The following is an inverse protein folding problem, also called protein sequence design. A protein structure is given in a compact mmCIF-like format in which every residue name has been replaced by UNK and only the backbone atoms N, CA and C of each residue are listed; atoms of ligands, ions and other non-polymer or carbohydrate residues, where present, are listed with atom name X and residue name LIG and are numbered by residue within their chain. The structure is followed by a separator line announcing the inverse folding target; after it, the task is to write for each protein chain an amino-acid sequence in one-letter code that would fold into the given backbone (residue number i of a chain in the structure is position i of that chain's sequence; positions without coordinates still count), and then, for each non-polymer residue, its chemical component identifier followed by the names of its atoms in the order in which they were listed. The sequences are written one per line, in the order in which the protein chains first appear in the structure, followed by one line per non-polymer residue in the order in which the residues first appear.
data_IF_548844132844
#
_entry.id   IF_548844132844
#
_cell.length_a   1.000
_cell.length_b   1.000
_cell.length_c   1.000
_cell.angle_alpha   90.00
_cell.angle_beta   90.00
_cell.angle_gamma   90.00
#
_symmetry.space_group_name_H-M   'P 1'
#
loop_
_entity.id
_entity.type
_entity.pdbx_description
1 polymer ?
#
# COMPACT_ATOMS: atom_id res chain seq x y z
N UNK A 1 -19.17 37.31 -17.61
CA UNK A 1 -19.17 35.97 -18.27
C UNK A 1 -17.26 35.31 -18.12
N UNK A 2 -16.77 35.02 -17.46
CA UNK A 2 -15.76 34.36 -17.79
C UNK A 2 -15.53 32.98 -17.71
N UNK A 3 -15.17 31.90 -18.75
CA UNK A 3 -14.95 30.79 -18.32
C UNK A 3 -13.44 30.92 -18.09
N UNK A 4 -13.12 30.29 -16.92
CA UNK A 4 -11.43 29.85 -16.54
C UNK A 4 -11.49 28.68 -17.02
N UNK A 5 -11.10 28.51 -18.33
CA UNK A 5 -10.24 26.92 -18.16
C UNK A 5 -9.08 26.86 -17.22
N UNK A 6 -10.14 25.27 -16.87
CA UNK A 6 -8.87 24.60 -15.80
C UNK A 6 -7.41 24.23 -16.46
N UNK A 7 -6.39 24.54 -16.42
CA UNK A 7 -4.86 24.28 -16.73
C UNK A 7 -5.25 21.91 -16.82
N UNK A 8 -4.58 21.38 -17.95
CA UNK A 8 -3.97 19.98 -17.74
C UNK A 8 -2.89 20.02 -17.75
N UNK A 9 -2.76 19.36 -16.43
CA UNK A 9 -1.08 18.55 -16.27
C UNK A 9 -1.33 17.58 -16.50
N UNK A 10 -0.30 17.12 -17.25
CA UNK A 10 0.28 15.78 -18.05
C UNK A 10 0.51 15.08 -16.15
N UNK A 11 0.42 13.82 -16.46
CA UNK A 11 0.60 12.97 -14.84
C UNK A 11 2.12 12.48 -15.38
N UNK A 12 2.85 13.15 -16.41
CA UNK A 12 4.32 12.58 -17.07
C UNK A 12 5.19 13.66 -15.42
N UNK A 13 4.62 14.72 -14.83
CA UNK A 13 5.13 15.52 -14.01
C UNK A 13 4.98 15.26 -12.09
N UNK A 14 4.98 13.64 -11.63
CA UNK A 14 5.01 12.94 -10.67
C UNK A 14 6.39 13.47 -10.54
N UNK A 15 6.68 14.40 -9.50
CA UNK A 15 8.04 15.12 -9.22
C UNK A 15 8.88 13.87 -9.21
N UNK A 16 9.88 13.48 -10.13
CA UNK A 16 11.20 12.64 -10.18
C UNK A 16 11.86 13.54 -9.06
N UNK A 17 11.57 13.51 -7.73
CA UNK A 17 12.90 14.81 -7.09
C UNK A 17 13.69 13.28 -6.26
N UNK A 18 14.62 14.01 -5.95
CA UNK A 18 15.51 13.47 -4.96
C UNK A 18 14.96 14.06 -3.85
N UNK A 19 15.05 13.52 -2.36
CA UNK A 19 14.55 14.40 -1.37
C UNK A 19 15.42 14.97 -1.15
N UNK A 20 15.10 16.31 -0.91
CA UNK A 20 16.42 17.26 -0.17
C UNK A 20 17.00 16.84 0.78
N UNK A 21 18.32 17.25 1.10
CA UNK A 21 19.61 16.77 1.66
C UNK A 21 18.68 16.95 2.87
N UNK A 22 18.92 15.46 3.69
CA UNK A 22 18.68 15.15 5.29
C UNK A 22 18.70 16.11 6.27
N UNK A 23 19.00 16.82 6.43
CA UNK A 23 19.47 18.07 7.08
C UNK A 23 17.59 18.96 7.08
N UNK A 24 17.05 19.11 5.87
CA UNK A 24 16.20 19.91 5.54
C UNK A 24 14.62 18.91 4.86
N UNK A 25 14.59 18.04 5.63
CA UNK A 25 13.09 17.34 5.19
C UNK A 25 12.52 16.89 6.44
N UNK A 26 11.49 16.31 6.32
CA UNK A 26 10.75 15.98 7.14
C UNK A 26 10.92 14.58 8.29
N UNK A 27 11.19 14.06 9.39
CA UNK A 27 12.10 13.40 10.37
C UNK A 27 11.44 12.13 10.91
N UNK A 28 11.35 11.25 11.13
CA UNK A 28 10.55 9.80 11.35
C UNK A 28 10.78 10.06 12.37
N UNK A 29 11.39 10.83 13.55
CA UNK A 29 10.89 11.32 14.96
C UNK A 29 9.89 12.54 15.50
N UNK A 30 9.80 13.38 13.98
CA UNK A 30 8.91 14.15 14.51
C UNK A 30 7.78 14.12 15.20
N UNK A 31 7.37 14.40 16.31
CA UNK A 31 5.90 14.52 17.37
C UNK A 31 5.04 14.99 15.97
N UNK A 32 3.92 14.30 16.00
CA UNK A 32 2.54 15.37 15.77
C UNK A 32 2.04 16.21 16.00
N UNK A 33 1.79 17.10 15.16
CA UNK A 33 0.98 18.18 15.80
C UNK A 33 -0.03 18.26 17.07
N UNK A 34 -0.83 19.12 17.40
CA UNK A 34 -1.75 18.73 18.17
C UNK A 34 -3.13 18.94 17.92
N UNK A 35 -3.16 19.76 16.75
CA UNK A 35 -4.39 20.12 15.97
C UNK A 35 -4.55 18.37 15.73
N UNK A 36 -3.90 17.73 15.06
CA UNK A 36 -4.38 16.27 14.04
C UNK A 36 -4.70 15.11 15.61
N UNK A 37 -3.57 15.49 16.66
CA UNK A 37 -3.67 14.72 17.70
C UNK A 37 -5.24 14.52 18.59
N UNK A 38 -5.61 15.92 18.09
CA UNK A 38 -6.90 16.39 18.73
C UNK A 38 -7.90 16.05 17.99
N UNK A 39 -8.25 16.29 16.77
CA UNK A 39 -9.00 15.65 15.77
C UNK A 39 -9.15 13.79 15.78
N UNK A 40 -7.46 13.31 15.49
CA UNK A 40 -7.66 11.83 16.21
C UNK A 40 -8.48 11.44 17.06
N UNK A 41 -8.43 11.84 18.55
CA UNK A 41 -8.91 11.66 19.65
C UNK A 41 -10.35 11.55 19.79
N UNK A 42 -10.92 13.08 18.71
CA UNK A 42 -11.99 13.05 18.53
C UNK A 42 -12.99 11.68 18.22
N UNK A 43 -12.51 11.29 17.05
CA UNK A 43 -12.88 9.64 16.40
C UNK A 43 -12.79 8.53 17.28
N UNK A 44 -11.52 8.20 17.80
CA UNK A 44 -11.23 7.65 19.27
C UNK A 44 -12.10 7.42 19.95
N UNK A 45 -12.69 8.12 20.60
CA UNK A 45 -14.06 8.67 21.44
C UNK A 45 -15.36 8.15 21.47
N UNK A 46 -15.49 7.93 19.74
CA UNK A 46 -16.71 7.83 18.96
C UNK A 46 -17.34 6.40 20.00
N UNK A 47 -18.65 6.58 20.35
CA UNK A 47 -18.51 4.89 20.80
C UNK A 47 -19.21 3.75 19.93
N UNK A 48 -20.59 4.41 19.46
CA UNK A 48 -21.21 3.59 18.42
C UNK A 48 -21.18 4.17 16.81
N UNK A 49 -21.19 3.16 16.17
CA UNK A 49 -21.41 3.31 14.57
C UNK A 49 -21.94 4.51 14.14
N UNK A 50 -23.28 4.43 14.66
CA UNK A 50 -24.03 5.55 14.12
C UNK A 50 -23.02 6.90 14.19
N UNK A 51 -22.99 6.63 15.43
CA UNK A 51 -22.02 7.99 15.89
C UNK A 51 -21.02 8.94 15.19
N UNK A 52 -19.92 7.71 14.18
CA UNK A 52 -18.93 8.23 13.41
C UNK A 52 -19.30 7.98 12.22
N UNK A 53 -20.69 7.69 11.74
CA UNK A 53 -21.57 7.85 10.72
C UNK A 53 -21.85 9.17 10.38
N UNK A 54 -22.17 10.04 11.25
CA UNK A 54 -23.24 11.03 11.26
C UNK A 54 -22.25 12.25 11.87
N UNK A 55 -20.91 11.62 11.35
CA UNK A 55 -19.91 12.77 11.80
C UNK A 55 -19.51 13.65 10.74
N UNK A 56 -18.43 14.84 10.81
CA UNK A 56 -18.09 14.88 9.45
C UNK A 56 -17.03 14.15 8.24
N UNK A 57 -17.49 13.40 8.39
CA UNK A 57 -16.70 11.60 8.12
C UNK A 57 -16.95 11.84 5.82
N UNK A 58 -15.76 11.52 5.70
CA UNK A 58 -16.32 11.53 4.04
C UNK A 58 -16.23 10.03 4.07
N UNK A 59 -17.39 10.26 3.22
CA UNK A 59 -17.46 8.68 3.00
C UNK A 59 -18.14 8.14 1.27
N UNK A 60 -17.29 7.20 0.40
CA UNK A 60 -17.72 8.03 -0.94
C UNK A 60 -18.55 6.90 -1.47
N UNK A 61 -18.71 6.06 -0.63
CA UNK A 61 -20.45 5.06 -0.51
C UNK A 61 -21.64 5.73 -0.75
N UNK A 62 -21.71 6.35 -0.01
CA UNK A 62 -23.03 7.14 0.38
C UNK A 62 -23.32 7.62 -0.42
N UNK A 63 -24.30 8.18 -0.72
CA UNK A 63 -25.11 9.30 -1.74
C UNK A 63 -24.52 10.25 -1.59
N UNK A 64 -24.51 11.27 -2.58
CA UNK A 64 -24.03 12.56 -2.69
C UNK A 64 -24.54 13.50 -1.29
N UNK A 65 -25.84 13.14 -0.86
CA UNK A 65 -25.99 14.12 0.58
C UNK A 65 -25.51 13.64 2.24
N UNK A 66 -24.50 12.87 1.98
CA UNK A 66 -24.05 12.58 2.99
C UNK A 66 -22.95 13.46 3.50
N UNK A 67 -22.78 13.76 5.12
CA UNK A 67 -22.42 14.85 5.74
C UNK A 67 -20.84 15.41 5.99
N UNK A 68 -20.23 15.20 4.83
CA UNK A 68 -19.01 15.79 4.81
C UNK A 68 -19.15 17.19 4.34
N UNK A 69 -18.55 18.19 5.13
CA UNK A 69 -18.48 19.72 4.44
C UNK A 69 -17.00 19.45 3.05
N UNK A 70 -16.28 18.16 3.29
CA UNK A 70 -15.35 18.27 2.33
C UNK A 70 -15.73 17.97 1.08
N UNK A 71 -14.58 18.68 -0.04
CA UNK A 71 -15.22 18.55 -1.39
C UNK A 71 -14.27 17.31 -1.80
N UNK A 72 -14.98 16.44 -2.24
CA UNK A 72 -14.04 15.64 -3.10
C UNK A 72 -14.24 15.36 -4.44
N UNK A 73 -13.34 15.86 -5.53
CA UNK A 73 -13.19 15.63 -6.97
C UNK A 73 -13.00 14.55 -7.10
N UNK A 74 -14.06 14.47 -8.33
CA UNK A 74 -13.67 13.29 -9.34
C UNK A 74 -12.86 13.15 -10.35
N UNK A 75 -11.49 12.98 -10.68
CA UNK A 75 -10.77 12.86 -11.32
C UNK A 75 -10.71 12.61 -12.73
N UNK A 76 -9.68 13.54 -13.53
CA UNK A 76 -10.03 13.32 -14.73
C UNK A 76 -9.80 11.94 -15.52
N UNK A 77 -9.80 11.47 -16.81
CA UNK A 77 -9.29 10.68 -17.43
C UNK A 77 -8.50 10.21 -17.24
N UNK A 78 -6.99 10.69 -17.09
CA UNK A 78 -5.49 10.53 -17.16
C UNK A 78 -5.57 9.57 -15.70
N UNK A 79 -5.81 9.63 -14.64
CA UNK A 79 -6.17 8.73 -13.84
C UNK A 79 -6.75 7.42 -13.83
N UNK A 80 -7.66 7.82 -14.85
CA UNK A 80 -8.60 6.44 -14.99
C UNK A 80 -7.80 5.69 -15.74
N UNK A 81 -6.69 6.07 -17.03
CA UNK A 81 -6.00 5.39 -18.01
C UNK A 81 -4.83 4.19 -17.01
N UNK A 82 -4.53 4.34 -16.16
CA UNK A 82 -4.00 3.21 -14.95
C UNK A 82 -4.60 2.07 -15.05
N UNK A 83 -6.18 2.37 -14.74
CA UNK A 83 -7.31 1.55 -14.37
C UNK A 83 -7.94 0.75 -15.48
N UNK A 84 -7.26 1.18 -17.08
CA UNK A 84 -8.20 0.30 -18.16
C UNK A 84 -7.21 -1.22 -17.98
N UNK A 85 -7.91 -2.09 -18.30
CA UNK A 85 -7.80 -3.38 -18.01
C UNK A 85 -7.60 -4.11 -16.83
N UNK A 86 -8.56 -3.43 -16.26
CA UNK A 86 -8.50 -4.30 -14.90
C UNK A 86 -8.91 -5.58 -14.75
N UNK A 87 -9.96 -5.97 -15.81
CA UNK A 87 -10.50 -7.69 -16.08
C UNK A 87 -9.22 -8.22 -16.37
N UNK A 88 -8.13 -7.52 -17.16
CA UNK A 88 -6.87 -8.56 -17.63
C UNK A 88 -5.81 -8.57 -16.42
N UNK A 89 -5.69 -7.48 -15.64
CA UNK A 89 -4.86 -7.05 -14.52
C UNK A 89 -5.22 -8.03 -13.54
N UNK A 90 -5.96 -8.05 -12.92
CA UNK A 90 -7.16 -8.93 -11.86
C UNK A 90 -6.96 -10.40 -12.69
N UNK A 91 -6.54 -10.53 -13.74
CA UNK A 91 -6.92 -11.96 -13.93
C UNK A 91 -5.63 -13.13 -14.33
N UNK A 92 -4.41 -11.81 -14.73
CA UNK A 92 -3.25 -11.88 -14.16
C UNK A 92 -2.44 -12.58 -12.93
N UNK A 93 -3.30 -11.48 -12.57
CA UNK A 93 -2.51 -11.78 -10.59
C UNK A 93 -3.33 -12.72 -10.49
N UNK A 94 -4.20 -13.59 -10.79
CA UNK A 94 -5.27 -14.60 -10.34
C UNK A 94 -4.73 -15.96 -10.92
N UNK A 95 -3.78 -15.91 -11.94
CA UNK A 95 -3.03 -16.55 -12.83
C UNK A 95 -4.10 -17.56 -13.37
N UNK A 96 -5.83 -17.03 -13.23
CA UNK A 96 -6.73 -17.84 -14.20
C UNK A 96 -7.99 -16.65 -14.40
N UNK A 97 -9.39 -16.75 -15.25
CA UNK A 97 -9.68 -15.66 -16.24
C UNK A 97 -10.66 -15.83 -14.48
N UNK A 98 -11.21 -13.79 -14.76
CA UNK A 98 -12.23 -13.78 -13.42
C UNK A 98 -13.39 -13.93 -13.80
N UNK A 99 -14.28 -14.57 -14.59
CA UNK A 99 -15.07 -14.66 -15.29
C UNK A 99 -15.31 -16.24 -15.64
N UNK A 100 -14.77 -16.82 -16.03
CA UNK A 100 -14.27 -17.82 -16.47
C UNK A 100 -13.85 -18.99 -15.92
N UNK A 101 -12.72 -18.60 -14.96
CA UNK A 101 -11.99 -19.47 -14.04
C UNK A 101 -11.01 -20.55 -15.35
N UNK A 102 -10.83 -19.90 -16.05
CA UNK A 102 -10.03 -20.93 -17.12
C UNK A 102 -8.17 -20.59 -17.06
N UNK A 103 -7.45 -21.43 -16.74
CA UNK A 103 -5.94 -20.95 -16.43
C UNK A 103 -5.42 -20.43 -17.44
N UNK A 104 -6.07 -20.58 -19.08
CA UNK A 104 -5.30 -19.71 -20.16
C UNK A 104 -6.49 -18.43 -20.32
N UNK A 105 -6.27 -17.66 -19.45
CA UNK A 105 -6.87 -16.10 -19.22
C UNK A 105 -6.66 -15.21 -20.62
N UNK A 106 -5.36 -15.71 -21.16
CA UNK A 106 -4.49 -14.21 -21.98
C UNK A 106 -5.40 -14.26 -23.47
N UNK A 107 -6.44 -15.42 -24.00
CA UNK A 107 -7.70 -15.22 -24.64
C UNK A 107 -8.28 -14.81 -24.45
N UNK A 108 -8.90 -15.23 -23.26
CA UNK A 108 -10.51 -14.59 -22.95
C UNK A 108 -10.59 -13.04 -23.27
N UNK A 109 -12.02 -13.39 -24.06
CA UNK A 109 -12.55 -12.06 -24.44
C UNK A 109 -13.69 -11.51 -23.25
N UNK A 110 -13.44 -10.74 -22.19
CA UNK A 110 -14.48 -10.25 -21.25
C UNK A 110 -14.68 -8.84 -21.53
N UNK A 111 -15.84 -8.16 -21.45
CA UNK A 111 -16.38 -6.86 -21.32
C UNK A 111 -15.19 -6.32 -20.19
N UNK A 112 -14.93 -5.33 -20.64
CA UNK A 112 -14.15 -4.47 -19.55
C UNK A 112 -14.24 -4.04 -18.09
N UNK A 113 -14.20 -4.67 -16.98
CA UNK A 113 -14.60 -4.06 -15.56
C UNK A 113 -14.63 -2.41 -15.75
N UNK A 114 -15.35 -1.75 -15.58
CA UNK A 114 -15.25 -0.14 -15.24
C UNK A 114 -14.91 0.02 -13.82
N UNK A 115 -13.68 0.81 -14.23
CA UNK A 115 -13.18 1.42 -12.63
C UNK A 115 -14.02 2.16 -12.17
N UNK A 116 -14.38 1.90 -10.78
CA UNK A 116 -15.04 3.06 -9.78
C UNK A 116 -14.44 3.99 -10.33
N UNK A 117 -15.22 5.13 -9.75
CA UNK A 117 -14.72 6.77 -10.17
C UNK A 117 -12.94 6.43 -8.75
N UNK A 118 -12.24 7.90 -9.58
CA UNK A 118 -11.13 8.03 -8.21
C UNK A 118 -11.72 9.31 -8.23
N UNK A 119 -11.34 9.56 -7.41
CA UNK A 119 -11.41 10.68 -6.05
C UNK A 119 -10.34 11.38 -5.57
N UNK A 120 -9.59 12.86 -5.97
CA UNK A 120 -9.32 13.64 -5.05
C UNK A 120 -9.77 14.65 -3.70
N UNK A 121 -9.58 14.62 -2.62
CA UNK A 121 -9.96 15.51 -1.65
C UNK A 121 -9.16 17.08 -1.89
N UNK A 122 -9.94 18.17 -2.02
CA UNK A 122 -9.75 18.90 -2.34
C UNK A 122 -8.88 19.78 -0.97
N UNK A 123 -8.73 19.25 0.04
CA UNK A 123 -8.12 19.63 1.33
C UNK A 123 -6.65 19.06 1.43
N UNK A 124 -6.38 17.83 1.11
CA UNK A 124 -5.51 17.01 1.27
C UNK A 124 -5.27 16.78 -0.25
N UNK A 125 -4.15 17.56 -1.19
CA UNK A 125 -3.91 17.41 -2.74
C UNK A 125 -3.26 16.39 -3.13
N UNK A 126 -3.49 15.25 -3.61
CA UNK A 126 -2.25 14.80 -4.16
C UNK A 126 -2.76 13.35 -2.76
N UNK A 127 -4.37 13.39 -2.29
CA UNK A 127 -4.18 11.70 -1.90
C UNK A 127 -5.38 11.76 -2.70
N UNK A 128 -5.41 10.41 -3.20
CA UNK A 128 -6.13 9.76 -4.29
C UNK A 128 -7.13 8.72 -3.33
N UNK A 129 -8.26 8.41 -3.64
CA UNK A 129 -8.93 7.32 -2.87
C UNK A 129 -9.45 6.70 -4.53
N UNK A 130 -9.74 5.57 -4.49
CA UNK A 130 -10.00 4.32 -5.45
C UNK A 130 -10.96 3.21 -4.08
N UNK A 131 -12.09 3.82 -4.24
CA UNK A 131 -13.25 3.00 -3.62
C UNK A 131 -13.96 1.41 -4.67
N UNK A 132 -13.56 1.08 -3.60
CA UNK A 132 -14.44 -0.53 -4.37
C UNK A 132 -13.48 -1.11 -5.35
N UNK A 133 -12.19 -0.82 -5.23
CA UNK A 133 -10.98 -0.98 -6.32
C UNK A 133 -11.01 -2.40 -6.44
N UNK A 134 -10.80 -3.49 -5.47
CA UNK A 134 -10.59 -4.77 -6.09
C UNK A 134 -11.60 -5.45 -5.90
N UNK A 135 -12.72 -6.43 -6.62
CA UNK A 135 -13.16 -7.24 -6.55
C UNK A 135 -13.28 -8.24 -5.57
N UNK A 136 -14.21 -8.89 -4.59
CA UNK A 136 -14.21 -9.84 -3.65
C UNK A 136 -12.78 -11.10 -4.16
N UNK A 137 -12.57 -11.74 -5.15
CA UNK A 137 -11.84 -12.92 -6.05
C UNK A 137 -10.67 -12.20 -5.29
N UNK A 138 -10.07 -11.25 -5.63
CA UNK A 138 -8.73 -10.66 -5.70
C UNK A 138 -8.34 -10.28 -4.37
N UNK A 139 -9.88 -10.06 -3.46
CA UNK A 139 -9.05 -9.65 -2.32
C UNK A 139 -9.18 -10.75 -1.34
N UNK A 140 -9.65 -11.61 -1.60
CA UNK A 140 -8.96 -13.37 -1.29
C UNK A 140 -7.90 -13.82 -1.44
N UNK A 141 -7.78 -13.85 -3.19
CA UNK A 141 -6.78 -14.34 -3.34
C UNK A 141 -5.40 -13.36 -2.65
N UNK A 142 -5.52 -11.98 -2.92
CA UNK A 142 -4.34 -11.55 -2.15
C UNK A 142 -3.90 -12.30 -0.37
N UNK A 143 -5.21 -11.97 0.36
CA UNK A 143 -5.23 -12.46 1.86
C UNK A 143 -4.42 -13.77 2.02
N UNK A 144 -4.71 -15.10 0.43
CA UNK A 144 -3.75 -16.18 0.43
C UNK A 144 -2.67 -16.39 0.32
N UNK A 145 -2.27 -15.32 -0.65
CA UNK A 145 -0.69 -14.69 -1.01
C UNK A 145 -0.16 -14.48 0.13
N UNK A 146 -0.87 -13.48 0.94
CA UNK A 146 -0.34 -12.46 1.89
C UNK A 146 0.06 -13.25 3.13
N UNK A 147 -1.08 -14.41 3.72
CA UNK A 147 -1.50 -15.03 5.07
C UNK A 147 -0.84 -16.41 5.14
N UNK A 148 -0.74 -16.97 3.53
CA UNK A 148 -0.70 -18.30 3.95
C UNK A 148 0.51 -18.48 3.66
N UNK A 149 1.04 -18.27 2.20
CA UNK A 149 2.02 -18.06 1.52
C UNK A 149 3.61 -16.90 1.92
N UNK A 150 3.18 -15.46 2.20
CA UNK A 150 4.35 -14.66 2.35
C UNK A 150 4.57 -14.46 3.70
N UNK A 151 3.62 -15.00 4.67
CA UNK A 151 4.07 -15.13 6.30
C UNK A 151 4.63 -16.06 6.58
N UNK A 152 4.25 -17.00 5.99
CA UNK A 152 5.04 -18.09 5.86
C UNK A 152 6.73 -18.67 5.15
N UNK A 153 7.11 -17.05 4.72
CA UNK A 153 8.13 -17.06 4.24
C UNK A 153 9.62 -16.72 5.69
N UNK A 154 10.16 -17.33 5.99
CA UNK A 154 11.23 -17.03 7.25
C UNK A 154 12.06 -15.58 6.53
N UNK A 155 12.30 -15.24 5.51
CA UNK A 155 12.97 -13.98 5.11
C UNK A 155 12.15 -12.81 5.37
N UNK A 156 10.62 -12.69 5.57
CA UNK A 156 9.92 -11.70 5.79
C UNK A 156 9.42 -11.57 7.19
N UNK A 157 10.15 -10.57 8.11
CA UNK A 157 10.28 -10.02 9.24
C UNK A 157 8.66 -9.90 9.72
N UNK A 158 7.91 -10.07 11.05
CA UNK A 158 7.27 -9.48 11.63
C UNK A 158 7.43 -9.13 13.29
N UNK A 159 6.44 -8.32 13.39
CA UNK A 159 6.56 -7.89 15.00
C UNK A 159 6.85 -8.92 15.61
N UNK A 160 6.24 -10.37 16.11
CA UNK A 160 6.75 -11.28 16.73
C UNK A 160 8.02 -11.29 17.21
N UNK A 161 8.96 -11.65 16.00
CA UNK A 161 10.50 -12.07 15.45
C UNK A 161 10.80 -10.90 16.66
N UNK A 162 10.91 -9.69 16.90
CA UNK A 162 11.23 -8.88 18.21
C UNK A 162 11.26 -9.32 19.24
N UNK A 163 10.74 -9.94 19.70
CA UNK A 163 10.29 -11.01 21.12
C UNK A 163 10.51 -12.63 21.31
N UNK A 164 10.18 -13.40 19.95
CA UNK A 164 9.96 -14.40 19.84
C UNK A 164 10.94 -15.51 19.13
N UNK A 165 11.35 -16.50 19.14
CA UNK A 165 11.84 -17.38 18.20
C UNK A 165 10.56 -18.24 17.41
N UNK A 166 10.32 -17.61 16.38
CA UNK A 166 9.28 -18.15 15.47
C UNK A 166 9.48 -19.72 14.94
N UNK A 167 8.17 -20.29 14.91
CA UNK A 167 8.36 -21.25 14.07
C UNK A 167 7.48 -21.59 13.59
N UNK A 168 7.89 -22.27 12.05
CA UNK A 168 7.29 -22.21 10.80
C UNK A 168 6.64 -23.40 10.57
N UNK A 169 5.17 -23.56 9.64
CA UNK A 169 4.81 -24.51 9.26
C UNK A 169 5.64 -25.72 8.37
N UNK A 170 5.70 -27.02 8.50
CA UNK A 170 6.18 -27.89 7.69
C UNK A 170 5.27 -27.33 6.35
N UNK A 171 6.26 -27.87 5.57
CA UNK A 171 5.46 -28.17 3.72
C UNK A 171 4.44 -29.26 3.73
N UNK A 172 3.48 -28.44 2.90
CA UNK A 172 2.27 -29.06 2.60
C UNK A 172 2.11 -29.69 0.94
N UNK A 173 1.83 -31.26 1.09
CA UNK A 173 1.71 -32.01 -0.33
C UNK A 173 1.17 -30.91 -1.23
N UNK A 174 -0.09 -29.97 -1.21
CA UNK A 174 -0.39 -29.21 -2.14
C UNK A 174 -0.15 -27.40 -2.60
N UNK A 175 1.40 -27.47 -1.64
CA UNK A 175 2.23 -26.09 -2.14
C UNK A 175 3.78 -26.27 -2.17
N UNK A 176 3.75 -25.74 -3.59
CA UNK A 176 5.87 -25.42 -3.64
C UNK A 176 6.58 -24.92 -2.58
N UNK A 177 6.03 -25.04 -1.15
CA UNK A 177 6.72 -24.50 -0.13
C UNK A 177 6.59 -24.76 1.38
N UNK A 178 6.85 -24.19 1.98
CA UNK A 178 6.51 -24.16 3.86
C UNK A 178 4.58 -24.39 3.50
N UNK A 179 4.31 -24.89 4.89
CA UNK A 179 2.78 -24.65 4.29
C UNK A 179 2.12 -23.67 5.25
N UNK A 180 0.69 -23.34 5.38
CA UNK A 180 0.37 -21.97 6.03
C UNK A 180 0.44 -22.57 8.06
N UNK A 181 0.51 -20.95 8.60
CA UNK A 181 0.13 -21.14 9.33
C UNK A 181 -1.33 -21.89 10.33
N UNK A 182 -2.23 -21.31 9.13
CA UNK A 182 -3.55 -21.75 9.45
C UNK A 182 -3.55 -23.29 9.46
N UNK A 183 -2.69 -24.29 9.03
CA UNK A 183 -2.46 -25.39 8.74
C UNK A 183 -3.17 -26.50 10.21
N UNK A 184 -4.07 -27.19 10.41
CA UNK A 184 -4.06 -28.13 11.46
C UNK A 184 -2.75 -28.67 11.79
N UNK A 185 -1.57 -28.74 11.13
CA UNK A 185 -0.91 -29.20 11.71
C UNK A 185 0.53 -27.99 12.66
N UNK A 186 -0.21 -26.77 12.57
CA UNK A 186 0.45 -25.74 12.67
C UNK A 186 -0.05 -25.11 13.86
N UNK A 187 -0.89 -25.61 14.26
CA UNK A 187 -1.95 -25.07 15.75
C UNK A 187 -0.98 -24.84 16.65
N UNK A 188 0.06 -25.92 16.81
CA UNK A 188 0.76 -26.43 18.38
C UNK A 188 2.34 -26.11 17.85
N UNK A 189 2.73 -25.62 17.10
CA UNK A 189 3.82 -25.00 16.64
C UNK A 189 4.43 -24.03 18.49
N UNK A 190 5.50 -24.12 18.96
CA UNK A 190 5.99 -23.70 20.00
C UNK A 190 6.53 -22.49 19.75
N UNK A 191 6.56 -21.16 20.38
CA UNK A 191 7.25 -19.64 19.79
C UNK A 191 7.97 -19.30 21.21
N UNK A 192 8.70 -19.77 21.59
CA UNK A 192 9.94 -19.71 22.98
C UNK A 192 10.57 -18.43 22.80
N UNK A 193 10.29 -17.62 23.61
CA UNK A 193 10.37 -16.18 23.84
C UNK A 193 11.78 -15.22 24.11
N UNK A 194 12.13 -14.54 23.44
CA UNK A 194 13.63 -14.38 23.65
C UNK A 194 13.87 -13.85 25.07
N UNK A 195 13.24 -12.95 25.37
CA UNK A 195 13.04 -12.53 27.07
C UNK A 195 11.68 -12.66 27.19
N UNK A 196 11.98 -12.01 28.47
CA UNK A 196 10.46 -11.53 29.75
C UNK A 196 8.84 -12.02 29.38
N UNK A 197 8.62 -12.90 28.35
CA UNK A 197 7.11 -13.07 27.87
C UNK A 197 6.84 -14.45 27.77
N UNK A 198 6.01 -14.67 28.25
CA UNK A 198 5.50 -16.41 28.15
C UNK A 198 5.26 -16.62 26.97
N UNK A 199 5.69 -18.20 26.68
CA UNK A 199 5.31 -18.96 25.19
C UNK A 199 3.75 -18.78 24.83
N UNK A 200 4.61 -18.55 23.54
CA UNK A 200 2.91 -18.82 22.54
C UNK A 200 2.52 -19.87 21.62
N UNK A 201 1.27 -20.14 21.48
CA UNK A 201 1.39 -20.85 19.87
C UNK A 201 0.53 -20.37 18.94
N UNK A 202 0.44 -21.01 17.88
CA UNK A 202 0.22 -20.15 16.71
C UNK A 202 -1.39 -19.47 16.71
N UNK A 203 -2.18 -20.32 17.59
CA UNK A 203 -3.52 -19.24 17.71
C UNK A 203 -3.60 -18.30 18.48
N UNK A 204 -2.41 -18.00 19.58
CA UNK A 204 -2.16 -16.55 19.73
C UNK A 204 -1.09 -15.71 18.91
N UNK A 205 -0.45 -16.22 17.98
CA UNK A 205 0.49 -15.92 17.40
C UNK A 205 -0.71 -15.08 16.60
N UNK A 206 -1.42 -15.73 15.80
CA UNK A 206 -2.38 -15.25 14.91
C UNK A 206 -3.40 -14.03 15.25
N UNK A 207 -3.86 -14.63 16.60
CA UNK A 207 -5.26 -13.83 16.91
C UNK A 207 -4.77 -12.40 17.97
N UNK A 208 -4.17 -12.79 18.39
CA UNK A 208 -3.50 -12.03 19.53
C UNK A 208 -1.80 -10.79 19.39
N UNK A 209 -1.00 -11.59 18.73
CA UNK A 209 0.36 -11.28 18.61
C UNK A 209 0.76 -10.50 17.38
N UNK A 210 0.45 -11.21 16.54
CA UNK A 210 0.52 -10.59 14.46
C UNK A 210 -0.06 -9.06 14.70
N UNK A 211 0.93 -8.54 14.50
CA UNK A 211 0.56 -7.39 13.81
C UNK A 211 0.79 -6.31 12.53
N UNK A 212 1.98 -7.12 12.39
CA UNK A 212 2.83 -6.78 11.16
C UNK A 212 3.75 -7.56 10.20
N UNK A 213 3.71 -7.35 9.04
CA UNK A 213 4.56 -8.43 7.99
C UNK A 213 5.21 -7.43 7.59
N UNK A 214 6.27 -7.82 7.23
CA UNK A 214 7.21 -6.87 6.10
C UNK A 214 7.98 -7.57 4.46
N UNK A 215 7.35 -7.05 3.48
CA UNK A 215 7.66 -7.06 2.07
C UNK A 215 8.66 -6.77 1.49
N UNK A 216 9.65 -7.75 0.76
CA UNK A 216 10.76 -6.65 0.02
C UNK A 216 11.60 -6.03 1.11
N UNK A 217 11.99 -4.80 1.19
CA UNK A 217 12.33 -3.72 2.10
C UNK A 217 12.26 -3.91 3.58
N UNK A 218 12.77 -3.97 4.18
CA UNK A 218 12.58 -4.52 5.36
C UNK A 218 12.80 -3.34 6.73
N UNK A 219 12.07 -3.19 7.01
CA UNK A 219 12.00 -1.63 8.35
C UNK A 219 12.13 -1.71 9.60
N UNK A 220 13.07 -1.54 9.92
CA UNK A 220 13.82 -1.64 11.60
C UNK A 220 12.87 -0.23 12.00
N UNK A 221 12.32 -0.82 12.83
CA UNK A 221 11.28 0.18 13.88
C UNK A 221 12.09 1.13 15.08
N UNK A 222 13.19 0.59 15.07
CA UNK A 222 14.19 0.92 16.37
C UNK A 222 15.14 2.08 15.74
N UNK A 223 15.75 1.85 14.94
CA UNK A 223 16.49 2.71 13.68
C UNK A 223 15.58 4.24 12.80
N UNK A 224 14.59 3.18 12.64
CA UNK A 224 13.74 4.19 11.96
C UNK A 224 14.09 4.68 10.40
N UNK A 225 14.36 3.52 9.78
CA UNK A 225 15.67 3.54 9.01
C UNK A 225 14.78 2.20 7.80
N UNK A 226 15.37 2.29 6.30
CA UNK A 226 15.58 0.87 6.10
C UNK A 226 16.96 0.51 5.87
N UNK A 227 17.53 -0.96 6.15
CA UNK A 227 18.45 -1.09 6.31
C UNK A 227 19.60 -1.06 4.93
N UNK A 228 20.76 -0.79 5.15
CA UNK A 228 21.60 -0.28 4.06
C UNK A 228 21.97 -1.98 3.43
N UNK A 229 21.26 -3.29 3.99
CA UNK A 229 21.88 -4.66 3.46
C UNK A 229 20.51 -4.57 2.52
N UNK A 230 20.87 -6.05 1.11
CA UNK A 230 20.19 -6.06 0.18
C UNK A 230 18.80 -6.40 1.15
N UNK A 231 17.73 -5.94 0.78
CA UNK A 231 16.43 -6.94 1.17
C UNK A 231 16.11 -8.10 0.39
N UNK A 232 14.98 -8.99 1.11
CA UNK A 232 14.53 -10.17 0.40
C UNK A 232 13.47 -9.79 -0.84
N UNK A 233 13.72 -10.09 -1.71
CA UNK A 233 12.64 -9.80 -3.28
C UNK A 233 11.44 -10.02 -2.64
N UNK A 234 11.07 -8.69 -3.16
CA UNK A 234 8.80 -8.59 -3.03
C UNK A 234 8.28 -9.51 -3.56
N UNK A 235 7.53 -10.06 -3.30
CA UNK A 235 6.98 -11.60 -4.10
C UNK A 235 6.37 -10.88 -5.67
N UNK A 236 6.74 -11.64 -6.45
CA UNK A 236 6.57 -11.00 -7.56
C UNK A 236 4.91 -10.75 -8.16
N UNK A 237 4.40 -11.61 -7.89
CA UNK A 237 3.05 -11.33 -8.67
C UNK A 237 2.23 -10.36 -7.31
N UNK A 238 2.13 -9.84 -6.22
CA UNK A 238 2.24 -8.71 -5.62
C UNK A 238 2.05 -7.24 -6.54
N UNK A 239 3.58 -7.37 -6.25
CA UNK A 239 4.29 -6.59 -6.85
C UNK A 239 4.07 -6.50 -8.13
N UNK A 240 3.90 -6.88 -8.88
CA UNK A 240 3.00 -6.74 -10.52
C UNK A 240 1.55 -6.04 -10.96
N UNK A 241 0.61 -6.62 -9.45
CA UNK A 241 -0.54 -6.42 -9.57
C UNK A 241 -0.65 -5.02 -8.69
N UNK A 242 0.21 -4.32 -8.11
CA UNK A 242 0.68 -2.94 -7.70
C UNK A 242 0.85 -2.28 -8.53
N UNK A 243 2.46 -2.26 -8.86
CA UNK A 243 2.84 -1.67 -10.52
C UNK A 243 1.77 -1.45 -11.74
N UNK A 244 0.85 -2.89 -11.82
CA UNK A 244 0.02 -2.74 -12.85
C UNK A 244 -1.11 -1.74 -12.30
N UNK A 245 -1.83 -1.22 -11.08
CA UNK A 245 -2.72 -0.54 -10.40
C UNK A 245 -2.15 1.08 -10.67
N UNK A 246 -1.13 1.25 -10.28
CA UNK A 246 -0.67 2.46 -9.62
C UNK A 246 0.87 2.98 -9.93
N UNK A 247 1.03 4.16 -10.29
CA UNK A 247 2.25 4.45 -10.96
C UNK A 247 3.09 4.65 -10.02
N UNK A 248 3.96 3.51 -9.73
CA UNK A 248 4.90 3.25 -8.55
C UNK A 248 5.96 1.34 -8.69
N UNK A 249 7.19 1.90 -8.16
CA UNK A 249 7.83 0.57 -7.43
C UNK A 249 7.11 0.20 -6.53
N UNK A 250 7.14 -1.31 -6.81
CA UNK A 250 6.94 -1.94 -5.45
C UNK A 250 8.07 -2.31 -4.55
N UNK A 251 8.60 -2.13 -3.52
CA UNK A 251 10.05 -2.48 -3.62
C UNK A 251 9.97 -2.99 -1.77
N UNK A 252 9.28 -1.98 -1.17
CA UNK A 252 9.04 -2.73 0.38
C UNK A 252 7.28 -2.69 0.68
N UNK A 253 6.82 -3.47 1.55
CA UNK A 253 5.49 -3.27 2.09
C UNK A 253 5.89 -3.50 3.42
N UNK A 254 4.78 -3.02 3.79
CA UNK A 254 4.27 -3.37 5.32
C UNK A 254 2.52 -3.71 5.19
N UNK A 255 2.34 -4.80 5.44
CA UNK A 255 1.60 -5.61 5.83
C UNK A 255 0.67 -5.55 7.32
N UNK A 256 -0.07 -4.34 7.47
CA UNK A 256 -0.83 -4.08 9.24
C UNK A 256 -1.48 -5.08 9.36
N UNK A 257 -1.72 -5.34 10.36
CA UNK A 257 -3.17 -6.78 10.87
C UNK A 257 -3.75 -5.65 11.74
N UNK A 258 -5.12 -5.52 12.03
CA UNK A 258 -5.81 -5.25 13.19
C UNK A 258 -7.14 -5.42 13.71
N UNK A 259 -7.36 -5.67 14.29
CA UNK A 259 -8.92 -5.90 15.08
C UNK A 259 -9.55 -4.82 15.93
N UNK A 260 -11.45 -4.57 15.71
CA UNK A 260 -11.78 -3.87 16.49
C UNK A 260 -11.41 -3.42 17.73
N UNK A 261 -10.66 -2.28 18.07
CA UNK A 261 -9.58 -1.67 19.18
C UNK A 261 -8.38 -1.55 19.08
N UNK A 262 -8.11 -2.05 17.95
CA UNK A 262 -6.67 -1.45 17.69
C UNK A 262 -6.32 -0.13 16.71
N UNK A 263 -5.06 0.37 16.93
CA UNK A 263 -5.50 1.61 16.46
C UNK A 263 -3.59 1.80 16.06
N UNK A 264 -3.65 2.88 14.84
CA UNK A 264 -2.57 2.97 14.28
C UNK A 264 -2.30 4.71 14.73
N UNK A 265 -1.28 5.25 16.06
CA UNK A 265 -1.21 6.56 16.19
C UNK A 265 -1.03 7.31 14.88
N UNK A 266 -0.67 8.61 15.29
CA UNK A 266 -0.61 9.58 14.27
C UNK A 266 0.92 9.41 13.64
N UNK A 267 1.29 9.57 12.31
CA UNK A 267 3.13 9.19 11.87
C UNK A 267 2.57 9.92 11.03
N UNK A 268 3.80 10.01 10.27
CA UNK A 268 4.36 10.43 8.73
C UNK A 268 5.35 9.21 8.19
N UNK A 269 5.12 9.08 7.24
CA UNK A 269 6.54 8.25 6.24
C UNK A 269 7.08 8.58 5.76
N UNK A 270 8.02 8.72 5.84
CA UNK A 270 9.34 9.75 5.67
C UNK A 270 10.71 8.85 6.03
N UNK A 271 10.96 7.58 5.45
CA UNK A 271 12.17 7.10 6.28
C UNK A 271 12.66 6.47 4.78
N UNK A 272 11.94 6.46 3.34
CA UNK A 272 12.18 6.52 1.97
C UNK A 272 13.40 7.66 1.51
N UNK A 273 14.09 6.94 0.34
CA UNK A 273 14.94 7.84 -0.07
C UNK A 273 14.50 9.20 -1.49
N UNK A 274 13.67 8.63 -1.30
CA UNK A 274 12.78 8.78 -2.47
C UNK A 274 11.51 9.51 -2.30
N UNK A 275 10.72 10.51 -3.06
CA UNK A 275 9.61 11.62 -2.67
C UNK A 275 8.62 10.73 -3.62
N UNK A 276 8.37 9.17 -4.26
CA UNK A 276 7.78 8.53 -5.11
C UNK A 276 6.28 7.98 -4.18
N UNK A 277 5.26 8.00 -4.78
CA UNK A 277 3.46 7.27 -3.75
C UNK A 277 3.76 6.57 -3.13
N UNK A 278 3.00 6.68 -1.96
CA UNK A 278 2.85 5.34 -1.20
C UNK A 278 1.20 5.19 -1.63
N UNK A 279 0.79 3.60 -2.13
CA UNK A 279 -0.32 2.82 -1.85
C UNK A 279 -0.78 2.00 -0.50
N UNK A 280 -2.36 2.34 -0.35
CA UNK A 280 -2.57 1.75 0.76
C UNK A 280 -3.59 0.63 0.26
N UNK A 281 -4.06 -0.35 0.73
CA UNK A 281 -5.08 -1.25 -0.23
C UNK A 281 -5.38 -1.97 1.17
N UNK A 282 -6.95 -1.94 1.07
CA UNK A 282 -7.69 -2.47 2.52
C UNK A 282 -8.69 -3.15 2.07
N UNK A 283 -8.56 -4.39 3.15
CA UNK A 283 -9.35 -5.96 3.06
C UNK A 283 -9.62 -6.26 4.48
N UNK A 284 -10.88 -6.20 4.52
CA UNK A 284 -11.79 -6.93 5.82
C UNK A 284 -12.48 -5.61 6.90
N UNK A 285 -12.46 -5.67 7.70
CA UNK A 285 -13.36 -4.46 8.61
C UNK A 285 -12.80 -3.16 7.91
N UNK A 286 -13.64 -2.26 7.85
CA UNK A 286 -13.95 -0.90 8.03
C UNK A 286 -12.74 -0.51 8.38
N UNK A 287 -12.56 1.08 8.25
CA UNK A 287 -11.68 1.91 9.06
C UNK A 287 -11.98 3.19 9.05
N UNK A 288 -11.83 3.78 10.12
CA UNK A 288 -11.44 5.28 10.10
C UNK A 288 -10.40 5.86 9.88
N UNK A 289 -9.88 6.18 8.32
CA UNK A 289 -8.27 6.81 8.56
C UNK A 289 -8.62 8.55 8.32
N UNK A 290 -7.21 8.83 9.42
CA UNK A 290 -7.22 10.59 9.87
C UNK A 290 -6.55 10.84 8.58
N UNK A 291 -5.90 12.15 8.12
CA UNK A 291 -4.70 12.24 7.12
C UNK A 291 -4.73 14.02 7.22
N UNK A 292 -4.04 14.74 7.40
CA UNK A 292 -3.74 15.96 7.87
C UNK A 292 -2.25 16.51 6.97
N UNK A 293 -2.27 17.82 6.49
CA UNK A 293 -1.43 18.04 6.25
C UNK A 293 -1.15 20.26 7.06
N UNK A 294 0.38 19.86 7.20
CA UNK A 294 0.20 21.74 7.91
C UNK A 294 -0.01 23.07 7.19
N UNK A 295 -1.02 23.73 7.81
CA UNK A 295 -1.10 24.91 7.10
C UNK A 295 0.11 25.47 6.68
N UNK A 296 0.28 26.12 5.61
CA UNK A 296 0.87 27.02 5.18
C UNK A 296 0.84 28.34 6.10
N UNK A 297 2.07 29.25 6.90
CA UNK A 297 1.58 30.29 7.79
C UNK A 297 1.00 31.32 7.12
N UNK A 298 0.52 31.74 6.18
CA UNK A 298 0.38 32.69 5.21
C UNK A 298 -1.14 32.82 4.80
N UNK A 299 -2.10 31.16 5.10
CA UNK A 299 -3.52 31.71 4.87
C UNK A 299 -4.40 30.87 5.51
N UNK A 300 -5.18 30.93 6.81
CA UNK A 300 -5.65 29.93 8.08
C UNK A 300 -7.56 29.64 7.20
N UNK A 301 -7.38 28.90 5.88
CA UNK A 301 -8.07 28.26 5.32
C UNK A 301 -8.43 27.16 6.12
N UNK A 302 -9.51 25.97 5.73
CA UNK A 302 -9.97 25.53 6.71
C UNK A 302 -9.16 24.74 6.73
N UNK A 303 -8.89 23.95 8.16
CA UNK A 303 -8.06 22.63 8.49
C UNK A 303 -7.94 21.86 7.51
N UNK A 304 -7.11 21.50 7.45
CA UNK A 304 -6.57 20.92 5.80
C UNK A 304 -6.35 19.27 6.77
N UNK A 305 -7.40 18.69 7.24
CA UNK A 305 -7.46 17.77 7.89
C UNK A 305 -9.05 16.65 7.63
N UNK A 306 -8.88 15.28 6.97
CA UNK A 306 -10.03 14.42 7.22
C UNK A 306 -10.25 13.44 7.70
N UNK A 307 -11.22 13.14 7.98
CA UNK A 307 -11.49 11.70 8.31
C UNK A 307 -11.83 10.80 7.14
N UNK A 308 -11.74 9.52 6.99
CA UNK A 308 -12.45 9.15 5.98
C UNK A 308 -12.54 7.84 6.22
N UNK A 309 -13.48 7.18 5.47
CA UNK A 309 -14.02 5.74 5.81
C UNK A 309 -13.47 4.91 4.55
N UNK A 310 -12.51 4.18 5.18
CA UNK A 310 -11.84 3.01 3.83
C UNK A 310 -12.82 1.60 4.26
N UNK A 311 -13.35 0.98 3.43
CA UNK A 311 -13.84 -0.28 3.32
C UNK A 311 -13.30 -1.34 2.46
N UNK A 312 -13.36 -2.16 2.89
CA UNK A 312 -12.90 -3.58 1.92
C UNK A 312 -12.64 -3.77 0.50
N UNK A 313 -11.80 -3.94 -0.28
CA UNK A 313 -11.40 -3.63 -1.52
C UNK A 313 -10.88 -1.83 -1.70
N UNK A 314 -11.00 -0.98 -0.91
CA UNK A 314 -10.90 0.52 -1.26
C UNK A 314 -9.14 0.52 -0.65
N UNK A 315 -8.59 1.00 -2.15
CA UNK A 315 -6.98 1.48 -2.13
C UNK A 315 -7.09 3.26 -2.18
N UNK A 316 -5.50 3.81 -1.46
CA UNK A 316 -5.44 4.63 -1.31
C UNK A 316 -4.22 5.12 -1.91
N UNK A 317 -3.81 6.12 -2.59
CA UNK A 317 -2.98 7.10 -3.14
C UNK A 317 -2.10 8.41 -2.33
N UNK A 318 -0.93 8.17 -1.66
CA UNK A 318 -0.09 9.35 -1.24
C UNK A 318 0.27 9.86 -2.04
N UNK A 319 0.19 10.29 -3.27
CA UNK A 319 1.72 11.54 -3.73
C UNK A 319 1.79 12.46 -3.25
N UNK A 320 2.73 13.67 -3.81
CA UNK A 320 2.56 14.68 -4.15
C UNK A 320 2.66 15.55 -2.31
N UNK A 321 2.21 16.67 -2.21
CA UNK A 321 1.84 16.93 -0.53
C UNK A 321 1.67 16.18 0.38
N UNK A 322 0.77 15.07 0.11
CA UNK A 322 -0.47 13.94 0.85
C UNK A 322 0.72 13.05 1.74
N UNK A 323 1.72 12.60 0.53
CA UNK A 323 3.06 11.68 0.36
C UNK A 323 3.84 12.04 2.14
N UNK A 324 3.55 13.26 2.52
CA UNK A 324 4.23 13.92 3.78
C UNK A 324 3.35 14.30 4.77
N UNK A 325 1.72 13.45 4.46
CA UNK A 325 0.71 14.27 5.64
C UNK A 325 0.79 13.27 6.80
N UNK A 326 0.82 13.82 7.78
CA UNK A 326 0.41 13.35 9.32
C UNK A 326 -0.67 12.72 8.86
N UNK A 327 -1.26 10.94 9.58
CA UNK A 327 -1.94 10.59 9.36
C UNK A 327 -2.01 8.67 10.43
N UNK A 328 -3.15 8.59 10.58
CA UNK A 328 -3.25 7.45 11.28
C UNK A 328 -4.72 6.32 11.40
N UNK A 329 -4.72 5.74 12.13
CA UNK A 329 -6.55 4.80 12.34
C UNK A 329 -6.77 4.89 13.42
N UNK A 330 -7.63 6.02 13.71
CA UNK A 330 -8.16 5.87 15.27
C UNK A 330 -9.45 4.65 15.46
N UNK A 331 -9.49 4.24 14.37
CA UNK A 331 -11.09 3.06 14.50
C UNK A 331 -11.10 2.27 13.62
N UNK A 332 -10.92 0.55 14.45
CA UNK A 332 -11.29 -0.31 13.00
C UNK A 332 -12.90 -0.59 13.56
N UNK A 333 -13.77 -0.28 12.67
CA UNK A 333 -15.30 -0.57 12.79
C UNK A 333 -15.59 -2.01 12.81
N UNK A 334 -16.20 -2.53 14.16
CA UNK A 334 -16.72 -3.94 14.00
C UNK A 334 -17.52 -4.51 13.23
N UNK A 335 -17.91 -5.62 13.04
CA UNK A 335 -18.93 -5.81 12.11
C UNK A 335 -19.55 -5.79 10.98
N UNK A 336 -18.26 -4.73 10.27
CA UNK A 336 -18.16 -4.78 9.13
C UNK A 336 -17.44 -5.62 7.95
N UNK A 337 -16.74 -6.52 8.49
CA UNK A 337 -16.27 -7.48 7.57
C UNK A 337 -17.85 -7.92 6.37
N UNK A 338 -17.19 -8.00 4.77
CA UNK A 338 -18.04 -8.29 4.26
C UNK A 338 -18.62 -10.12 4.37
N UNK A 339 -19.75 -10.09 4.11
CA UNK A 339 -20.31 -11.24 4.27
C UNK A 339 -19.25 -12.61 4.04
N UNK A 340 -19.21 -12.46 2.42
CA UNK A 340 -18.25 -13.85 1.54
C UNK A 340 -17.11 -13.48 2.27
N UNK A 341 -16.54 -13.05 2.88
CA UNK A 341 -15.12 -12.91 3.27
C UNK A 341 -15.15 -13.27 4.96
N UNK A 342 -16.37 -13.21 5.61
CA UNK A 342 -15.63 -13.37 6.73
C UNK A 342 -15.25 -15.09 7.78
N UNK A 343 -15.71 -15.81 6.57
CA UNK A 343 -15.36 -17.26 7.03
C UNK A 343 -13.99 -17.45 6.91
N UNK A 344 -13.17 -16.57 5.56
CA UNK A 344 -11.49 -17.03 5.31
C UNK A 344 -10.77 -17.10 6.36
N UNK A 345 -10.00 -18.47 6.65
CA UNK A 345 -9.70 -18.25 5.05
C UNK A 345 -10.37 -20.17 5.04
N UNK A 346 -11.36 -20.35 5.93
CA UNK A 346 -12.13 -21.38 5.59
C UNK A 346 -13.04 -21.37 4.51
N UNK A 347 -13.06 -21.37 3.42
CA UNK A 347 -13.56 -20.99 1.89
C UNK A 347 -13.06 -21.29 0.88
N UNK A 348 -14.37 -21.94 0.38
CA UNK A 348 -13.42 -22.49 -1.02
C UNK A 348 -13.01 -24.00 -0.96
N UNK A 349 -11.87 -23.80 -1.43
CA UNK A 349 -11.18 -25.12 -1.98
C UNK A 349 -10.39 -25.81 -0.08
N UNK A 350 -10.32 -24.60 0.28
CA UNK A 350 -10.03 -24.40 1.50
C UNK A 350 -10.48 -24.75 2.55
N UNK A 351 -12.06 -24.57 2.27
CA UNK A 351 -12.89 -24.93 3.73
C UNK A 351 -12.56 -26.18 4.96
N UNK A 352 -12.26 -27.23 3.98
CA UNK A 352 -11.45 -28.35 5.36
C UNK A 352 -10.32 -28.06 5.87
N UNK A 353 -9.39 -27.67 5.35
CA UNK A 353 -8.18 -27.48 5.29
C UNK A 353 -8.14 -26.50 6.17
N UNK A 354 -8.79 -25.18 6.69
CA UNK A 354 -8.48 -24.50 7.50
C UNK A 354 -9.69 -24.26 8.42
N UNK A 355 -10.31 -25.47 8.40
CA UNK A 355 -12.01 -25.14 8.77
C UNK A 355 -11.59 -24.67 11.23
N UNK A 356 -10.42 -24.93 11.22
CA UNK A 356 -10.08 -24.74 12.79
C UNK A 356 -9.93 -22.71 12.95
N UNK A 357 -10.02 -22.15 11.86
CA UNK A 357 -9.82 -21.17 11.88
C UNK A 357 -11.02 -20.28 10.95
N UNK A 358 -12.08 -20.94 11.09
CA UNK A 358 -13.16 -20.26 10.10
C UNK A 358 -14.28 -19.19 10.98
N UNK A 359 -13.70 -18.12 10.10
CA UNK A 359 -14.68 -16.90 11.18
C UNK A 359 -13.53 -15.97 11.67
N UNK A 360 -12.24 -16.26 11.03
CA UNK A 360 -11.09 -15.47 11.52
C UNK A 360 -11.23 -14.25 10.89
N UNK A 361 -11.18 -14.05 9.82
CA UNK A 361 -11.28 -12.85 9.06
C UNK A 361 -12.95 -11.95 9.72
N UNK A 362 -13.59 -11.95 10.08
CA UNK A 362 -15.28 -11.72 10.42
C UNK A 362 -14.34 -10.26 11.48
N UNK A 363 -13.27 -10.33 12.10
CA UNK A 363 -12.77 -9.44 13.00
C UNK A 363 -11.55 -8.73 12.83
N UNK A 364 -11.07 -9.10 11.78
CA UNK A 364 -10.08 -7.97 11.25
C UNK A 364 -9.98 -7.39 10.30
N UNK A 365 -8.81 -6.27 10.02
CA UNK A 365 -8.66 -5.87 9.31
C UNK A 365 -6.87 -5.87 8.64
N UNK A 366 -6.66 -6.63 7.48
CA UNK A 366 -5.46 -6.49 6.71
C UNK A 366 -5.35 -5.08 5.72
N UNK A 367 -4.33 -3.90 5.97
CA UNK A 367 -3.80 -3.02 5.70
C UNK A 367 -2.07 -3.45 4.79
N UNK A 368 -2.43 -3.37 2.93
CA UNK A 368 -1.10 -3.62 2.62
C UNK A 368 -0.45 -2.36 2.05
N UNK A 369 0.24 -2.33 2.50
CA UNK A 369 1.32 -0.30 2.57
C UNK A 369 2.28 -0.84 1.78
N UNK A 370 2.32 -0.19 0.63
CA UNK A 370 3.72 -0.19 -0.83
C UNK A 370 4.07 0.76 -1.06
N UNK A 371 5.46 0.83 -0.71
CA UNK A 371 6.24 1.60 -1.03
C UNK A 371 7.76 1.47 -2.02
N UNK A 372 8.05 2.64 -2.91
CA UNK A 372 9.35 2.55 -3.51
C UNK A 372 9.95 3.17 -2.54
N UNK A 373 11.22 2.86 -2.51
CA UNK A 373 12.71 2.90 -1.58
C UNK A 373 13.49 3.32 -1.85
N UNK A 374 13.88 3.56 -3.15
CA UNK A 374 15.05 3.93 -3.77
C UNK A 374 14.73 4.97 -4.69
N UNK A 375 15.39 6.10 -5.11
CA UNK A 375 15.22 6.95 -6.11
C UNK A 375 15.47 6.51 -7.48
N UNK A 376 14.76 6.18 -8.41
CA UNK A 376 15.23 6.04 -10.21
C UNK A 376 16.32 6.67 -10.28
N UNK A 377 16.83 5.28 -10.76
CA UNK A 377 19.04 6.04 -11.47
C UNK A 377 18.60 7.03 -12.68
N UNK A 378 18.44 8.00 -12.30
CA UNK A 378 18.08 8.98 -14.22
C UNK A 378 19.49 8.87 -14.69
N UNK A 379 18.96 7.87 -15.61
CA UNK A 379 19.22 7.54 -16.79
C UNK A 379 20.65 8.36 -17.17
N UNK A 380 22.08 7.48 -16.85
CA UNK A 380 22.98 7.92 -17.38
C UNK A 380 23.90 7.77 -18.36
N UNK A 381 22.88 6.82 -19.49
CA UNK A 381 23.42 6.71 -20.82
C UNK A 381 22.56 7.70 -21.47
N UNK A 382 23.36 8.91 -21.78
CA UNK A 382 23.64 9.88 -22.62
C UNK A 382 24.40 9.53 -22.97
N UNK A 383 24.66 8.71 -24.13
CA UNK A 383 26.52 8.03 -24.93
C UNK A 383 26.80 9.42 -25.13
N UNK A 384 28.43 9.25 -23.97
CA UNK A 384 29.21 9.97 -24.42
C UNK A 384 29.78 9.80 -25.65
N UNK A 385 29.50 10.10 -27.08
CA UNK A 385 29.93 9.43 -28.57
C UNK A 385 30.79 10.88 -28.20
N UNK A 386 32.26 10.13 -28.08
CA UNK A 386 33.51 11.05 -28.13
C UNK A 386 33.20 11.13 -29.63
N UNK A 387 32.91 12.11 -30.48
CA UNK A 387 32.98 12.94 -31.59
C UNK A 387 34.36 13.52 -31.44
N UNK A 388 35.37 12.90 -31.79
CA UNK A 388 37.11 13.43 -32.39
C UNK A 388 36.73 13.69 -33.41
N UNK A 389 37.10 15.10 -33.11
CA UNK A 389 36.79 16.32 -34.91
C UNK A 389 39.08 15.97 -35.06
N UNK A 390 39.07 16.14 -36.40
CA UNK A 390 40.72 15.81 -36.21
C UNK A 390 41.22 17.47 -36.25
N UNK A 391 42.52 17.08 -35.56
CA UNK A 391 43.66 18.34 -35.30
C UNK A 391 44.09 19.02 -36.57
N UNK A 392 43.77 20.00 -36.47
CA UNK A 392 44.07 20.92 -37.91
C UNK A 392 45.58 21.10 -37.23
N UNK A 393 46.33 20.97 -38.83
CA UNK A 393 47.64 21.05 -38.67
C UNK A 393 48.38 22.28 -38.56
N UNK A 394 49.36 22.45 -37.41
CA UNK A 394 50.25 23.48 -38.18
C UNK A 394 51.62 23.21 -39.00
N UNK A 395 51.45 24.22 -40.02
CA UNK A 395 52.23 24.77 -40.97
C UNK A 395 53.63 24.21 -40.83
N UNK A 396 54.26 23.19 -41.83
CA UNK A 396 55.71 23.71 -42.32
C UNK A 396 55.91 22.64 -43.38
N UNK A 397 55.99 23.92 -44.44
CA UNK A 397 56.88 23.83 -45.81
C UNK A 397 57.54 23.00 -45.90
N UNK A 398 57.31 21.94 -46.78
CA UNK A 398 58.16 21.94 -48.15
C UNK A 398 58.03 20.62 -49.39
N UNK A 399 57.57 20.95 -50.26
CA UNK A 399 58.21 20.23 -51.58
C UNK A 399 57.79 18.78 -52.12
N UNK A 400 57.57 18.63 -53.71
CA UNK A 400 57.46 17.34 -54.10
C UNK A 400 56.42 16.78 -54.77
N UNK A 401 56.34 16.88 -55.79
CA UNK A 401 55.82 16.48 -57.14
C UNK A 401 55.32 15.26 -56.83
N UNK A 402 54.43 14.59 -57.02
CA UNK A 402 53.37 14.58 -58.40
C UNK A 402 53.44 12.90 -58.96
N UNK A 403 51.93 12.45 -59.90
CA UNK A 403 51.76 11.53 -60.34
C UNK A 403 51.37 10.09 -59.24
N UNK A 404 50.35 9.41 -59.08
CA UNK A 404 49.48 9.29 -60.45
C UNK A 404 48.06 8.85 -59.73
#
# INVERSE_FOLDING_TARGET
MNAHSAPSENFDSLQTGERPNASDGPSAFEKPPEWIKTFYKRYQKLGKHEDVIGSDLVDLDARPESHSTLSAQKCGEDVIKELEQLHQKFSKFLGRCLDCGELDWSDCRHSEQKSAAVFELDQIPGLFIYPNLLPPHVQSNLLDKLLHRDLANPEHQTNVHLHYNVSYPASHPDTDGPGSFFDHTAKNLDYSPRESHAAINTERFLDKKLRWITLGGQYDWTAKQYPPEVPPDFPSDIKSLVEDLFPMKAEAAIVNLYSPGDVLSVHRDVSEECAQPLVSISVGCDAIFICGLESQESDPGPERIAAIRLRSGDALLMSGESRYAWHGVPKVLPNTCPEWLQDWPAVGEHAERFQDYKGWMKRKRINLNVRQMFASEANGDAAVGEISMPNDAQAKKKDGTCTL
#
